data_IF_467004971567
#
_entry.id   IF_467004971567
#
_cell.length_a   1.000
_cell.length_b   1.000
_cell.length_c   1.000
_cell.angle_alpha   90.00
_cell.angle_beta   90.00
_cell.angle_gamma   90.00
#
_symmetry.space_group_name_H-M   'P 1'
#
loop_
_entity.id
_entity.type
_entity.pdbx_description
1 polymer ?
2 non-polymer ?
3 non-polymer ?
4 water ?
#
# COMPACT_ATOMS: atom_id res chain seq x y z
N UNK A 1 0.48 4.30 28.13
CA UNK A 1 1.28 5.48 27.81
C UNK A 1 0.37 6.60 27.29
N UNK A 2 -0.70 6.88 28.03
CA UNK A 2 -1.68 7.86 27.58
C UNK A 2 -1.40 9.27 28.07
N UNK A 3 -0.55 9.43 29.08
CA UNK A 3 -0.31 10.77 29.58
C UNK A 3 0.86 11.44 28.88
N UNK A 4 1.97 10.72 28.71
CA UNK A 4 3.15 11.25 28.08
C UNK A 4 3.48 10.44 26.85
N UNK A 5 3.80 11.16 25.78
CA UNK A 5 4.49 10.63 24.61
C UNK A 5 5.56 9.62 24.98
N UNK A 6 5.57 8.47 24.31
CA UNK A 6 6.76 7.61 24.38
C UNK A 6 7.91 8.25 23.61
N UNK A 7 9.13 8.12 24.15
CA UNK A 7 10.30 8.68 23.49
C UNK A 7 10.44 8.16 22.07
N UNK A 8 10.08 6.90 21.83
CA UNK A 8 10.24 6.35 20.49
C UNK A 8 9.32 7.04 19.48
N UNK A 9 8.22 7.67 19.92
CA UNK A 9 7.32 8.36 19.01
C UNK A 9 7.73 9.82 18.75
N UNK A 10 8.53 10.41 19.63
CA UNK A 10 8.90 11.82 19.48
C UNK A 10 9.46 12.18 18.11
N UNK A 11 10.36 11.39 17.49
CA UNK A 11 10.85 11.81 16.18
C UNK A 11 9.75 11.90 15.14
N UNK A 12 8.73 11.04 15.23
CA UNK A 12 7.63 11.09 14.28
C UNK A 12 6.76 12.32 14.51
N UNK A 13 6.50 12.64 15.78
CA UNK A 13 5.76 13.86 16.07
C UNK A 13 6.52 15.08 15.57
N UNK A 14 7.85 15.06 15.68
CA UNK A 14 8.63 16.22 15.23
C UNK A 14 8.62 16.37 13.71
N UNK A 15 8.74 15.26 12.98
CA UNK A 15 8.61 15.31 11.52
C UNK A 15 7.29 15.95 11.13
N UNK A 16 6.21 15.50 11.79
CA UNK A 16 4.88 16.02 11.49
C UNK A 16 4.80 17.52 11.80
N UNK A 17 5.31 17.92 12.95
CA UNK A 17 5.17 19.31 13.33
C UNK A 17 5.95 20.23 12.40
N UNK A 18 7.14 19.80 11.98
CA UNK A 18 7.98 20.64 11.13
C UNK A 18 7.37 20.84 9.75
N UNK A 19 6.64 19.86 9.23
CA UNK A 19 6.12 19.97 7.87
C UNK A 19 4.64 20.32 7.81
N UNK A 20 3.90 20.13 8.88
CA UNK A 20 2.47 20.38 8.90
C UNK A 20 1.71 19.14 8.50
N UNK A 21 0.38 19.28 8.50
CA UNK A 21 -0.40 18.14 8.11
C UNK A 21 -0.47 17.07 9.20
N UNK A 22 -0.87 15.88 8.78
CA UNK A 22 -1.22 14.80 9.69
C UNK A 22 -0.49 13.54 9.22
N UNK A 23 0.41 13.01 10.06
CA UNK A 23 1.29 11.92 9.69
C UNK A 23 0.93 10.67 10.50
N UNK A 24 0.60 9.58 9.82
CA UNK A 24 0.32 8.31 10.46
C UNK A 24 1.40 7.29 10.15
N UNK A 25 1.90 6.63 11.20
CA UNK A 25 2.98 5.66 11.05
C UNK A 25 2.66 4.45 11.91
N UNK A 26 2.91 3.25 11.36
CA UNK A 26 2.94 2.05 12.18
C UNK A 26 3.97 1.10 11.60
N UNK A 27 4.82 0.55 12.45
CA UNK A 27 5.77 -0.47 12.05
C UNK A 27 5.73 -1.61 13.06
N UNK A 28 5.98 -2.81 12.57
CA UNK A 28 6.03 -3.99 13.42
C UNK A 28 7.21 -4.86 13.04
N UNK A 29 7.96 -5.28 14.05
CA UNK A 29 8.98 -6.32 13.90
C UNK A 29 8.27 -7.67 14.02
N UNK A 30 8.26 -8.46 12.95
CA UNK A 30 7.46 -9.69 12.97
C UNK A 30 8.07 -10.75 13.86
N UNK A 31 9.33 -10.62 14.24
CA UNK A 31 9.92 -11.59 15.13
C UNK A 31 9.54 -11.34 16.58
N UNK A 32 9.71 -10.11 17.03
CA UNK A 32 9.52 -9.80 18.44
C UNK A 32 8.15 -9.25 18.76
N UNK A 33 7.41 -8.79 17.75
CA UNK A 33 6.16 -8.11 17.99
C UNK A 33 6.30 -6.68 18.44
N UNK A 34 7.52 -6.15 18.55
CA UNK A 34 7.67 -4.75 18.92
C UNK A 34 7.13 -3.85 17.83
N UNK A 35 6.58 -2.70 18.24
CA UNK A 35 5.94 -1.79 17.31
C UNK A 35 6.39 -0.35 17.53
N UNK A 36 6.19 0.45 16.50
CA UNK A 36 6.42 1.88 16.48
C UNK A 36 5.19 2.51 15.87
N UNK A 37 4.68 3.58 16.47
CA UNK A 37 3.48 4.21 15.94
C UNK A 37 3.35 5.68 16.23
N UNK A 38 2.61 6.37 15.35
CA UNK A 38 2.16 7.73 15.56
C UNK A 38 0.86 7.86 14.79
N UNK A 39 -0.23 8.22 15.46
CA UNK A 39 -1.55 8.25 14.82
C UNK A 39 -1.85 6.92 14.14
N UNK A 40 -1.38 5.83 14.76
CA UNK A 40 -1.43 4.53 14.09
C UNK A 40 -2.85 4.03 13.95
N UNK A 41 -3.79 4.54 14.75
CA UNK A 41 -5.18 4.12 14.69
C UNK A 41 -6.10 5.18 14.11
N UNK A 42 -5.54 6.21 13.49
CA UNK A 42 -6.34 7.20 12.77
C UNK A 42 -6.54 6.79 11.32
N UNK A 43 -7.69 7.19 10.76
CA UNK A 43 -8.00 6.85 9.36
C UNK A 43 -7.36 7.81 8.38
N UNK A 44 -6.87 7.25 7.27
CA UNK A 44 -6.32 7.99 6.15
C UNK A 44 -6.86 7.39 4.86
N UNK A 45 -7.03 8.22 3.85
CA UNK A 45 -7.36 7.72 2.51
C UNK A 45 -6.29 6.75 2.04
N UNK A 46 -6.71 5.59 1.53
CA UNK A 46 -5.75 4.63 0.99
C UNK A 46 -5.08 5.12 -0.28
N UNK A 47 -5.84 5.78 -1.16
CA UNK A 47 -5.38 6.03 -2.52
C UNK A 47 -4.88 4.71 -3.11
N UNK A 48 -3.82 4.74 -3.92
CA UNK A 48 -3.40 3.51 -4.59
C UNK A 48 -2.90 2.44 -3.64
N UNK A 49 -2.77 2.69 -2.34
CA UNK A 49 -2.39 1.55 -1.49
C UNK A 49 -3.44 0.45 -1.52
N UNK A 50 -4.70 0.77 -1.87
CA UNK A 50 -5.72 -0.29 -1.99
C UNK A 50 -5.33 -1.31 -3.04
N UNK A 51 -4.51 -0.92 -4.03
CA UNK A 51 -4.18 -1.84 -5.12
C UNK A 51 -3.32 -3.01 -4.66
N UNK A 52 -2.58 -2.83 -3.55
CA UNK A 52 -1.82 -3.95 -3.00
C UNK A 52 -2.72 -4.99 -2.37
N UNK A 53 -3.90 -4.56 -1.90
CA UNK A 53 -4.88 -5.49 -1.36
C UNK A 53 -5.69 -6.12 -2.49
N UNK A 54 -6.03 -5.32 -3.50
CA UNK A 54 -6.74 -5.82 -4.67
C UNK A 54 -5.95 -6.92 -5.38
N UNK A 55 -4.65 -6.69 -5.61
CA UNK A 55 -3.84 -7.74 -6.25
C UNK A 55 -3.92 -9.03 -5.47
N UNK A 56 -3.89 -8.96 -4.13
CA UNK A 56 -3.99 -10.16 -3.30
C UNK A 56 -5.36 -10.82 -3.43
N UNK A 57 -6.43 -10.01 -3.48
CA UNK A 57 -7.77 -10.58 -3.68
C UNK A 57 -7.85 -11.37 -4.97
N UNK A 58 -7.26 -10.83 -6.04
CA UNK A 58 -7.30 -11.52 -7.32
C UNK A 58 -6.49 -12.80 -7.27
N UNK A 59 -5.30 -12.75 -6.68
CA UNK A 59 -4.47 -13.95 -6.57
C UNK A 59 -5.13 -15.00 -5.70
N UNK A 60 -5.88 -14.60 -4.67
CA UNK A 60 -6.64 -15.57 -3.89
C UNK A 60 -7.74 -16.23 -4.71
N UNK A 61 -8.32 -15.48 -5.66
CA UNK A 61 -9.26 -16.10 -6.59
C UNK A 61 -8.57 -17.08 -7.53
N UNK A 62 -7.35 -16.74 -7.98
CA UNK A 62 -6.57 -17.72 -8.76
C UNK A 62 -6.36 -18.98 -7.94
N UNK A 63 -5.98 -18.82 -6.67
CA UNK A 63 -5.68 -19.96 -5.80
C UNK A 63 -6.89 -20.87 -5.65
N UNK A 64 -8.10 -20.29 -5.57
CA UNK A 64 -9.31 -21.07 -5.36
C UNK A 64 -9.91 -21.60 -6.66
N UNK A 65 -9.31 -21.32 -7.81
CA UNK A 65 -9.88 -21.75 -9.07
C UNK A 65 -10.98 -20.86 -9.61
N UNK A 66 -11.26 -19.74 -8.95
CA UNK A 66 -12.27 -18.78 -9.40
C UNK A 66 -11.74 -17.88 -10.50
N UNK A 67 -10.43 -17.90 -10.75
CA UNK A 67 -9.79 -17.05 -11.73
C UNK A 67 -8.56 -17.78 -12.25
N UNK A 68 -8.08 -17.38 -13.44
CA UNK A 68 -6.87 -17.93 -14.02
C UNK A 68 -5.92 -16.80 -14.35
N UNK A 69 -4.63 -17.01 -14.07
CA UNK A 69 -3.62 -16.00 -14.40
C UNK A 69 -3.63 -15.67 -15.87
N UNK A 70 -3.86 -16.66 -16.73
CA UNK A 70 -3.73 -16.44 -18.17
C UNK A 70 -5.01 -15.95 -18.84
N UNK A 71 -6.09 -15.75 -18.08
CA UNK A 71 -7.33 -15.34 -18.72
C UNK A 71 -7.24 -13.91 -19.21
N UNK A 72 -7.73 -13.67 -20.42
CA UNK A 72 -7.72 -12.33 -20.99
C UNK A 72 -8.93 -11.53 -20.55
N UNK A 73 -8.69 -10.33 -20.04
CA UNK A 73 -9.73 -9.41 -19.63
C UNK A 73 -9.83 -8.34 -20.71
N UNK A 74 -11.00 -8.22 -21.33
CA UNK A 74 -11.15 -7.34 -22.49
C UNK A 74 -11.57 -5.93 -22.09
N UNK A 75 -11.06 -4.95 -22.83
CA UNK A 75 -11.37 -3.56 -22.55
C UNK A 75 -11.13 -2.74 -23.80
N UNK A 76 -11.60 -1.48 -23.76
CA UNK A 76 -11.42 -0.56 -24.88
C UNK A 76 -10.99 0.79 -24.35
N UNK A 77 -10.82 1.74 -25.29
CA UNK A 77 -10.43 3.09 -24.93
C UNK A 77 -11.41 3.73 -23.96
N UNK A 78 -12.69 3.34 -24.01
CA UNK A 78 -13.68 3.90 -23.09
C UNK A 78 -13.37 3.59 -21.63
N UNK A 79 -12.54 2.59 -21.37
CA UNK A 79 -12.21 2.20 -20.01
C UNK A 79 -11.00 2.94 -19.46
N UNK A 80 -10.27 3.67 -20.28
CA UNK A 80 -9.02 4.26 -19.85
C UNK A 80 -9.25 5.51 -19.02
N UNK A 81 -8.60 5.58 -17.88
CA UNK A 81 -8.51 6.81 -17.09
C UNK A 81 -7.04 7.14 -16.85
N UNK A 82 -6.77 8.25 -16.17
CA UNK A 82 -5.42 8.75 -15.98
C UNK A 82 -4.53 7.73 -15.27
N UNK A 83 -3.23 7.94 -15.39
CA UNK A 83 -2.19 7.11 -14.75
C UNK A 83 -2.47 5.63 -14.97
N UNK A 84 -2.57 5.27 -16.25
CA UNK A 84 -2.83 3.90 -16.68
C UNK A 84 -1.86 3.55 -17.81
N UNK A 85 -0.55 3.60 -17.56
CA UNK A 85 0.39 3.45 -18.69
C UNK A 85 0.34 2.10 -19.37
N UNK A 86 0.15 1.03 -18.61
CA UNK A 86 0.21 -0.30 -19.20
C UNK A 86 -1.07 -0.61 -19.96
N UNK A 87 -2.22 -0.38 -19.34
CA UNK A 87 -3.47 -0.60 -20.06
C UNK A 87 -3.62 0.34 -21.24
N UNK A 88 -3.14 1.59 -21.10
CA UNK A 88 -3.17 2.50 -22.25
C UNK A 88 -2.31 1.97 -23.39
N UNK A 89 -1.09 1.49 -23.06
CA UNK A 89 -0.20 0.95 -24.07
C UNK A 89 -0.81 -0.24 -24.80
N UNK A 90 -1.62 -1.05 -24.11
CA UNK A 90 -2.14 -2.28 -24.69
C UNK A 90 -3.56 -2.17 -25.22
N UNK A 91 -4.16 -0.96 -25.22
CA UNK A 91 -5.59 -0.87 -25.48
C UNK A 91 -5.95 -1.35 -26.87
N UNK A 92 -5.08 -1.11 -27.85
CA UNK A 92 -5.40 -1.54 -29.22
C UNK A 92 -5.47 -3.05 -29.32
N UNK A 93 -4.72 -3.77 -28.48
CA UNK A 93 -4.82 -5.22 -28.43
C UNK A 93 -6.15 -5.68 -27.87
N UNK A 94 -6.80 -4.82 -27.08
CA UNK A 94 -8.16 -5.07 -26.64
C UNK A 94 -8.29 -5.92 -25.41
N UNK A 95 -7.18 -6.34 -24.79
CA UNK A 95 -7.25 -7.21 -23.63
C UNK A 95 -5.87 -7.29 -23.00
N UNK A 96 -5.85 -7.65 -21.72
CA UNK A 96 -4.62 -8.04 -21.01
C UNK A 96 -4.96 -9.20 -20.09
N UNK A 97 -3.96 -10.03 -19.81
CA UNK A 97 -4.19 -11.15 -18.91
C UNK A 97 -4.35 -10.69 -17.46
N UNK A 98 -5.02 -11.53 -16.67
CA UNK A 98 -5.13 -11.30 -15.23
C UNK A 98 -3.76 -11.09 -14.64
N UNK A 99 -2.80 -11.94 -15.02
CA UNK A 99 -1.44 -11.83 -14.48
C UNK A 99 -0.83 -10.47 -14.81
N UNK A 100 -0.99 -10.03 -16.06
CA UNK A 100 -0.43 -8.75 -16.49
C UNK A 100 -1.11 -7.58 -15.81
N UNK A 101 -2.43 -7.68 -15.59
CA UNK A 101 -3.14 -6.62 -14.87
C UNK A 101 -2.70 -6.54 -13.42
N UNK A 102 -2.51 -7.69 -12.76
CA UNK A 102 -2.02 -7.67 -11.39
C UNK A 102 -0.64 -7.03 -11.34
N UNK A 103 0.22 -7.37 -12.31
CA UNK A 103 1.54 -6.77 -12.33
C UNK A 103 1.45 -5.27 -12.56
N UNK A 104 0.54 -4.84 -13.43
CA UNK A 104 0.41 -3.42 -13.73
C UNK A 104 -0.04 -2.63 -12.52
N UNK A 105 -0.97 -3.18 -11.71
CA UNK A 105 -1.39 -2.42 -10.54
C UNK A 105 -0.28 -2.34 -9.50
N UNK A 106 0.51 -3.42 -9.36
CA UNK A 106 1.56 -3.43 -8.35
C UNK A 106 2.78 -2.63 -8.79
N UNK A 107 3.15 -2.72 -10.08
CA UNK A 107 4.40 -2.12 -10.51
C UNK A 107 4.21 -0.66 -10.91
N UNK A 108 3.04 -0.29 -11.45
CA UNK A 108 2.81 1.06 -11.96
C UNK A 108 1.59 1.73 -11.39
N UNK A 109 0.89 1.13 -10.42
CA UNK A 109 -0.37 1.68 -9.90
C UNK A 109 -1.41 1.92 -11.00
N UNK A 110 -1.38 1.11 -12.07
CA UNK A 110 -2.20 1.37 -13.24
C UNK A 110 -3.69 1.45 -12.86
N UNK A 111 -4.30 2.62 -13.09
CA UNK A 111 -5.65 2.88 -12.59
C UNK A 111 -6.69 2.04 -13.30
N UNK A 112 -6.64 2.02 -14.63
CA UNK A 112 -7.61 1.22 -15.37
C UNK A 112 -7.44 -0.26 -15.07
N UNK A 113 -6.18 -0.72 -14.90
CA UNK A 113 -5.99 -2.12 -14.55
C UNK A 113 -6.71 -2.45 -13.25
N UNK A 114 -6.66 -1.55 -12.26
CA UNK A 114 -7.34 -1.82 -11.00
C UNK A 114 -8.86 -1.88 -11.18
N UNK A 115 -9.43 -0.96 -11.97
CA UNK A 115 -10.87 -1.00 -12.21
C UNK A 115 -11.28 -2.29 -12.93
N UNK A 116 -10.50 -2.72 -13.91
CA UNK A 116 -10.79 -3.97 -14.61
C UNK A 116 -10.73 -5.17 -13.66
N UNK A 117 -9.72 -5.20 -12.78
CA UNK A 117 -9.66 -6.30 -11.80
C UNK A 117 -10.85 -6.25 -10.86
N UNK A 118 -11.23 -5.06 -10.41
CA UNK A 118 -12.43 -4.94 -9.57
C UNK A 118 -13.67 -5.41 -10.32
N UNK A 119 -13.76 -5.09 -11.63
CA UNK A 119 -14.88 -5.54 -12.44
C UNK A 119 -14.96 -7.06 -12.51
N UNK A 120 -13.81 -7.72 -12.49
CA UNK A 120 -13.79 -9.16 -12.57
C UNK A 120 -14.18 -9.82 -11.26
N UNK A 121 -14.13 -9.09 -10.14
CA UNK A 121 -14.07 -9.75 -8.84
C UNK A 121 -15.13 -9.29 -7.84
N UNK A 122 -16.05 -8.42 -8.23
CA UNK A 122 -17.11 -8.00 -7.33
C UNK A 122 -17.00 -6.58 -6.79
N UNK A 123 -16.05 -5.78 -7.28
CA UNK A 123 -16.03 -4.37 -6.96
C UNK A 123 -15.48 -4.06 -5.59
N UNK A 124 -15.58 -2.80 -5.18
CA UNK A 124 -15.11 -2.41 -3.83
C UNK A 124 -15.69 -3.25 -2.70
N UNK A 125 -16.96 -3.65 -2.79
CA UNK A 125 -17.55 -4.44 -1.72
C UNK A 125 -16.84 -5.77 -1.56
N UNK A 126 -16.45 -6.39 -2.67
CA UNK A 126 -15.76 -7.68 -2.58
C UNK A 126 -14.34 -7.53 -2.08
N UNK A 127 -13.66 -6.43 -2.42
CA UNK A 127 -12.35 -6.16 -1.83
C UNK A 127 -12.48 -5.98 -0.32
N UNK A 128 -13.49 -5.22 0.12
CA UNK A 128 -13.69 -5.07 1.56
C UNK A 128 -13.98 -6.41 2.22
N UNK A 129 -14.83 -7.24 1.60
CA UNK A 129 -15.13 -8.55 2.17
C UNK A 129 -13.88 -9.43 2.23
N UNK A 130 -13.00 -9.31 1.24
CA UNK A 130 -11.77 -10.08 1.26
C UNK A 130 -10.93 -9.73 2.50
N UNK A 131 -10.74 -8.43 2.78
CA UNK A 131 -9.92 -8.07 3.94
C UNK A 131 -10.64 -8.38 5.24
N UNK A 132 -11.98 -8.28 5.28
CA UNK A 132 -12.71 -8.68 6.47
C UNK A 132 -12.45 -10.14 6.78
N UNK A 133 -12.43 -10.97 5.74
CA UNK A 133 -12.17 -12.39 5.94
C UNK A 133 -10.78 -12.67 6.47
N UNK A 134 -9.87 -11.72 6.31
CA UNK A 134 -8.53 -11.81 6.88
C UNK A 134 -8.46 -11.29 8.30
N UNK A 135 -9.56 -10.80 8.84
CA UNK A 135 -9.61 -10.26 10.20
C UNK A 135 -9.43 -8.77 10.30
N UNK A 136 -9.37 -8.07 9.17
CA UNK A 136 -9.26 -6.62 9.15
C UNK A 136 -10.67 -6.06 9.15
N UNK A 137 -11.07 -5.42 10.24
CA UNK A 137 -12.39 -4.83 10.34
C UNK A 137 -12.35 -3.32 10.15
N UNK A 138 -11.21 -2.78 9.74
CA UNK A 138 -10.98 -1.34 9.64
C UNK A 138 -10.94 -0.90 8.18
N UNK A 139 -10.07 -1.50 7.38
CA UNK A 139 -9.87 -1.11 6.00
C UNK A 139 -11.15 -1.27 5.20
N UNK A 140 -11.45 -0.28 4.35
CA UNK A 140 -12.65 -0.38 3.54
C UNK A 140 -12.44 0.25 2.18
N UNK A 141 -12.85 -0.46 1.13
CA UNK A 141 -12.88 0.07 -0.22
C UNK A 141 -14.33 0.30 -0.60
N UNK A 142 -14.62 1.49 -1.13
CA UNK A 142 -16.01 1.92 -1.32
C UNK A 142 -16.30 2.50 -2.70
N UNK A 143 -15.30 3.10 -3.34
CA UNK A 143 -15.50 3.84 -4.57
C UNK A 143 -14.40 3.48 -5.55
N UNK A 144 -14.56 3.95 -6.79
CA UNK A 144 -13.55 3.81 -7.83
C UNK A 144 -12.79 5.12 -8.00
N UNK A 145 -11.58 5.03 -8.55
CA UNK A 145 -10.85 6.22 -8.89
C UNK A 145 -11.50 6.92 -10.09
N UNK A 146 -11.39 8.26 -10.16
CA UNK A 146 -10.67 9.14 -9.26
C UNK A 146 -11.38 9.51 -7.96
N UNK A 147 -12.69 9.29 -7.86
CA UNK A 147 -13.40 9.77 -6.67
C UNK A 147 -12.87 9.13 -5.38
N UNK A 148 -12.38 7.89 -5.45
CA UNK A 148 -11.86 7.26 -4.24
C UNK A 148 -10.61 7.95 -3.70
N UNK A 149 -10.02 8.88 -4.45
CA UNK A 149 -8.90 9.68 -3.96
C UNK A 149 -9.33 10.95 -3.25
N UNK A 150 -10.62 11.10 -2.96
CA UNK A 150 -11.13 12.30 -2.31
C UNK A 150 -11.72 11.94 -0.97
N UNK A 151 -11.37 12.70 0.06
CA UNK A 151 -11.90 12.41 1.39
C UNK A 151 -13.42 12.53 1.41
N UNK A 152 -14.07 11.53 2.00
CA UNK A 152 -15.52 11.52 2.10
C UNK A 152 -15.84 10.62 3.31
N UNK A 153 -15.85 11.23 4.48
CA UNK A 153 -16.05 10.45 5.70
C UNK A 153 -15.00 9.36 5.80
N UNK A 154 -15.45 8.13 6.09
CA UNK A 154 -14.55 6.99 6.20
C UNK A 154 -14.38 6.21 4.91
N UNK A 155 -14.99 6.64 3.80
CA UNK A 155 -14.91 5.86 2.56
C UNK A 155 -13.48 5.73 2.07
N UNK A 156 -13.10 4.50 1.69
CA UNK A 156 -11.80 4.24 1.07
C UNK A 156 -10.63 4.57 1.98
N UNK A 157 -10.77 4.27 3.27
CA UNK A 157 -9.74 4.57 4.24
C UNK A 157 -9.21 3.30 4.88
N UNK A 158 -8.03 3.42 5.47
CA UNK A 158 -7.49 2.42 6.38
C UNK A 158 -6.84 3.17 7.53
N UNK A 159 -6.24 2.43 8.47
CA UNK A 159 -5.31 3.02 9.41
C UNK A 159 -3.93 2.44 9.16
N UNK A 160 -2.86 3.15 9.57
CA UNK A 160 -1.53 2.58 9.35
C UNK A 160 -1.38 1.20 9.98
N UNK A 161 -1.92 1.03 11.19
CA UNK A 161 -1.82 -0.25 11.88
C UNK A 161 -2.62 -1.33 11.17
N UNK A 162 -3.83 -1.03 10.71
CA UNK A 162 -4.65 -2.06 10.08
C UNK A 162 -4.04 -2.55 8.77
N UNK A 163 -3.60 -1.62 7.91
CA UNK A 163 -3.04 -2.10 6.65
C UNK A 163 -1.70 -2.80 6.85
N UNK A 164 -0.90 -2.36 7.83
CA UNK A 164 0.34 -3.08 8.10
C UNK A 164 0.06 -4.52 8.54
N UNK A 165 -0.95 -4.70 9.40
CA UNK A 165 -1.31 -6.05 9.85
C UNK A 165 -1.83 -6.89 8.69
N UNK A 166 -2.65 -6.29 7.82
CA UNK A 166 -3.16 -7.04 6.67
C UNK A 166 -2.04 -7.40 5.71
N UNK A 167 -1.12 -6.46 5.46
CA UNK A 167 0.05 -6.76 4.64
C UNK A 167 0.85 -7.90 5.22
N UNK A 168 1.00 -7.94 6.54
CA UNK A 168 1.71 -9.05 7.16
C UNK A 168 0.99 -10.37 6.91
N UNK A 169 -0.34 -10.37 7.05
CA UNK A 169 -1.08 -11.61 6.79
C UNK A 169 -0.93 -12.06 5.33
N UNK A 170 -1.02 -11.11 4.40
CA UNK A 170 -0.94 -11.47 2.98
C UNK A 170 0.43 -12.00 2.62
N UNK A 171 1.49 -11.38 3.15
CA UNK A 171 2.83 -11.67 2.69
C UNK A 171 3.53 -12.71 3.54
N UNK A 172 3.08 -12.96 4.77
CA UNK A 172 3.77 -13.87 5.67
C UNK A 172 2.82 -14.79 6.42
N UNK A 173 1.52 -14.78 6.11
CA UNK A 173 0.53 -15.47 6.90
C UNK A 173 -0.12 -16.68 6.28
N UNK A 174 0.41 -17.20 5.17
CA UNK A 174 -0.11 -18.42 4.54
C UNK A 174 -1.58 -18.25 4.13
N UNK A 175 -1.95 -17.05 3.71
CA UNK A 175 -3.27 -16.87 3.14
C UNK A 175 -3.28 -17.01 1.62
N UNK A 176 -2.11 -16.87 0.98
CA UNK A 176 -1.93 -17.09 -0.44
C UNK A 176 -1.08 -18.32 -0.66
N UNK A 177 -1.24 -18.97 -1.82
CA UNK A 177 -0.38 -20.07 -2.21
C UNK A 177 1.07 -19.58 -2.31
N UNK A 178 2.02 -20.53 -2.29
CA UNK A 178 3.41 -20.15 -2.43
C UNK A 178 3.64 -19.32 -3.70
N UNK A 179 3.02 -19.73 -4.82
CA UNK A 179 3.20 -18.98 -6.05
C UNK A 179 2.56 -17.61 -6.01
N UNK A 180 1.34 -17.52 -5.47
CA UNK A 180 0.67 -16.21 -5.38
C UNK A 180 1.37 -15.29 -4.40
N UNK A 181 1.81 -15.82 -3.24
CA UNK A 181 2.55 -15.00 -2.30
C UNK A 181 3.81 -14.42 -2.93
N UNK A 182 4.55 -15.26 -3.67
CA UNK A 182 5.76 -14.79 -4.32
C UNK A 182 5.44 -13.77 -5.41
N UNK A 183 4.33 -13.98 -6.14
CA UNK A 183 3.97 -13.05 -7.21
C UNK A 183 3.57 -11.69 -6.64
N UNK A 184 2.86 -11.67 -5.50
CA UNK A 184 2.56 -10.41 -4.82
C UNK A 184 3.84 -9.68 -4.42
N UNK A 185 4.77 -10.40 -3.77
CA UNK A 185 5.98 -9.74 -3.32
C UNK A 185 6.83 -9.28 -4.52
N UNK A 186 6.83 -10.06 -5.60
CA UNK A 186 7.61 -9.68 -6.78
C UNK A 186 7.10 -8.37 -7.36
N UNK A 187 5.78 -8.22 -7.51
CA UNK A 187 5.25 -6.97 -8.03
C UNK A 187 5.57 -5.80 -7.13
N UNK A 188 5.48 -6.02 -5.81
CA UNK A 188 5.82 -4.95 -4.87
C UNK A 188 7.31 -4.64 -4.86
N UNK A 189 8.16 -5.63 -5.08
CA UNK A 189 9.59 -5.36 -5.17
C UNK A 189 9.91 -4.56 -6.42
N UNK A 190 9.26 -4.86 -7.54
CA UNK A 190 9.49 -4.18 -8.82
C UNK A 190 8.76 -2.84 -8.91
N UNK A 191 7.99 -2.48 -7.89
CA UNK A 191 7.18 -1.27 -7.95
C UNK A 191 8.05 -0.03 -8.16
N UNK A 192 7.59 0.86 -9.04
CA UNK A 192 8.34 2.07 -9.35
C UNK A 192 7.86 3.35 -8.66
N UNK A 193 6.55 3.61 -8.55
CA UNK A 193 6.11 4.91 -8.04
C UNK A 193 6.42 5.21 -6.59
N UNK A 194 6.89 4.25 -5.80
CA UNK A 194 7.23 4.51 -4.41
C UNK A 194 8.70 4.55 -4.09
N UNK A 195 9.58 4.56 -5.11
CA UNK A 195 11.00 4.39 -4.82
C UNK A 195 11.61 5.57 -4.07
N UNK A 196 10.99 6.74 -4.10
CA UNK A 196 11.49 7.88 -3.33
C UNK A 196 10.73 8.07 -2.02
N UNK A 197 10.12 7.01 -1.50
CA UNK A 197 9.42 7.03 -0.22
C UNK A 197 10.16 6.16 0.79
N UNK A 198 9.51 5.19 1.45
CA UNK A 198 10.17 4.46 2.52
C UNK A 198 11.48 3.85 2.05
N UNK A 199 11.47 3.25 0.86
CA UNK A 199 12.64 2.50 0.41
C UNK A 199 13.87 3.37 0.24
N UNK A 200 13.69 4.66 -0.05
CA UNK A 200 14.85 5.54 -0.20
C UNK A 200 15.59 5.78 1.11
N UNK A 201 14.97 5.48 2.25
CA UNK A 201 15.60 5.65 3.55
C UNK A 201 16.29 4.40 4.06
N UNK A 202 16.12 3.27 3.41
CA UNK A 202 16.61 2.02 3.98
C UNK A 202 18.10 1.82 3.69
N UNK A 203 18.84 1.21 4.62
CA UNK A 203 20.26 0.96 4.40
C UNK A 203 20.49 0.12 3.16
N UNK A 204 21.62 0.38 2.50
CA UNK A 204 22.04 -0.44 1.38
C UNK A 204 22.10 -1.91 1.81
N UNK A 205 21.53 -2.78 1.00
CA UNK A 205 21.54 -4.20 1.30
C UNK A 205 20.27 -4.72 1.93
N UNK A 206 19.40 -3.84 2.42
CA UNK A 206 18.09 -4.28 2.88
C UNK A 206 17.21 -4.48 1.67
N UNK A 207 16.53 -5.61 1.61
CA UNK A 207 15.59 -5.90 0.53
C UNK A 207 14.22 -5.40 0.96
N UNK A 208 13.48 -4.81 0.03
CA UNK A 208 12.18 -4.27 0.41
C UNK A 208 11.22 -4.30 -0.78
N UNK A 209 9.93 -4.25 -0.44
CA UNK A 209 8.85 -4.34 -1.42
C UNK A 209 7.76 -3.40 -0.91
N UNK A 210 7.22 -2.53 -1.78
CA UNK A 210 6.28 -1.55 -1.24
C UNK A 210 5.08 -1.37 -2.16
N UNK A 211 4.08 -0.66 -1.64
CA UNK A 211 2.91 -0.23 -2.41
C UNK A 211 2.60 1.21 -2.01
N UNK A 212 2.79 2.17 -2.89
CA UNK A 212 2.50 3.57 -2.58
C UNK A 212 1.05 3.94 -2.94
N UNK A 213 0.68 5.16 -2.54
CA UNK A 213 -0.54 5.77 -3.05
C UNK A 213 -0.47 7.26 -2.87
N UNK A 214 -1.09 7.98 -3.80
CA UNK A 214 -0.98 9.43 -3.80
C UNK A 214 -2.28 10.06 -4.29
N UNK A 215 -2.64 11.20 -3.70
CA UNK A 215 -3.59 12.11 -4.33
C UNK A 215 -2.88 13.41 -4.66
N UNK A 216 -3.35 14.08 -5.71
CA UNK A 216 -2.69 15.32 -6.13
C UNK A 216 -2.71 16.36 -5.03
N UNK A 217 -3.82 16.48 -4.30
CA UNK A 217 -3.97 17.64 -3.43
C UNK A 217 -3.57 17.43 -1.98
N UNK A 218 -3.32 16.19 -1.53
CA UNK A 218 -2.98 16.07 -0.10
C UNK A 218 -2.32 14.78 0.35
N UNK A 219 -2.62 13.64 -0.26
CA UNK A 219 -2.31 12.36 0.36
C UNK A 219 -1.06 11.75 -0.25
N UNK A 220 -0.13 11.30 0.60
CA UNK A 220 1.06 10.60 0.13
C UNK A 220 1.31 9.46 1.09
N UNK A 221 1.19 8.23 0.58
CA UNK A 221 1.23 7.01 1.40
C UNK A 221 2.22 6.01 0.85
N UNK A 222 2.63 5.08 1.72
CA UNK A 222 3.42 3.94 1.30
C UNK A 222 3.34 2.88 2.40
N UNK A 223 3.24 1.61 2.02
CA UNK A 223 3.49 0.55 3.00
C UNK A 223 4.49 -0.43 2.41
N UNK A 224 5.30 -1.03 3.28
CA UNK A 224 6.43 -1.83 2.81
C UNK A 224 6.66 -3.04 3.67
N UNK A 225 7.07 -4.13 3.01
CA UNK A 225 7.71 -5.27 3.63
C UNK A 225 9.21 -5.05 3.54
N UNK A 226 9.88 -5.11 4.68
CA UNK A 226 11.30 -4.77 4.78
C UNK A 226 12.04 -5.98 5.28
N UNK A 227 13.08 -6.39 4.54
CA UNK A 227 13.84 -7.60 4.84
C UNK A 227 15.32 -7.27 5.05
N UNK A 228 15.70 -6.84 6.26
CA UNK A 228 17.12 -6.71 6.56
C UNK A 228 17.77 -8.09 6.63
N UNK A 229 19.02 -8.21 6.22
CA UNK A 229 19.69 -9.50 6.32
C UNK A 229 19.81 -9.95 7.77
N UNK A 230 19.62 -11.24 8.02
CA UNK A 230 19.89 -11.78 9.34
C UNK A 230 18.89 -11.51 10.45
N UNK A 231 17.67 -11.09 10.13
CA UNK A 231 16.65 -10.90 11.17
C UNK A 231 15.29 -11.10 10.53
N UNK A 232 14.26 -11.17 11.38
CA UNK A 232 12.91 -11.32 10.88
C UNK A 232 12.49 -10.09 10.08
N UNK A 233 11.59 -10.25 9.12
CA UNK A 233 11.11 -9.07 8.38
C UNK A 233 10.30 -8.12 9.25
N UNK A 234 10.14 -6.91 8.74
CA UNK A 234 9.30 -5.91 9.36
C UNK A 234 8.29 -5.41 8.34
N UNK A 235 7.15 -4.91 8.83
CA UNK A 235 6.18 -4.20 8.01
C UNK A 235 6.15 -2.76 8.48
N UNK A 236 6.00 -1.81 7.56
CA UNK A 236 5.91 -0.40 7.95
C UNK A 236 4.93 0.29 7.02
N UNK A 237 4.04 1.09 7.60
CA UNK A 237 3.07 1.87 6.85
C UNK A 237 3.21 3.33 7.24
N UNK A 238 3.24 4.21 6.23
CA UNK A 238 3.32 5.65 6.45
C UNK A 238 2.27 6.32 5.58
N UNK A 239 1.36 7.05 6.21
CA UNK A 239 0.26 7.75 5.54
C UNK A 239 0.36 9.21 5.91
N UNK A 240 0.39 10.09 4.92
CA UNK A 240 0.59 11.51 5.17
C UNK A 240 -0.52 12.29 4.48
N UNK A 241 -1.28 13.04 5.26
CA UNK A 241 -2.41 13.85 4.80
C UNK A 241 -2.03 15.31 5.02
N UNK A 242 -1.63 15.99 3.95
CA UNK A 242 -1.02 17.32 4.06
C UNK A 242 -1.49 18.25 2.95
N UNK A 243 -2.73 18.74 3.04
CA UNK A 243 -3.21 19.70 2.05
C UNK A 243 -2.28 20.89 1.90
N UNK A 244 -2.00 21.26 0.65
CA UNK A 244 -1.20 22.42 0.38
C UNK A 244 0.30 22.21 0.44
N UNK A 245 0.77 21.01 0.76
CA UNK A 245 2.19 20.66 0.73
C UNK A 245 2.48 20.00 -0.60
N UNK A 246 3.60 20.37 -1.22
CA UNK A 246 3.89 19.85 -2.56
C UNK A 246 4.08 18.34 -2.51
N UNK A 247 3.85 17.70 -3.66
CA UNK A 247 4.07 16.25 -3.73
C UNK A 247 5.50 15.89 -3.35
N UNK A 248 6.48 16.67 -3.81
CA UNK A 248 7.87 16.36 -3.48
C UNK A 248 8.12 16.51 -1.98
N UNK A 249 7.57 17.56 -1.37
CA UNK A 249 7.76 17.73 0.07
C UNK A 249 7.07 16.63 0.86
N UNK A 250 5.94 16.13 0.36
CA UNK A 250 5.26 15.03 1.05
C UNK A 250 6.09 13.75 0.96
N UNK A 251 6.73 13.49 -0.20
CA UNK A 251 7.63 12.34 -0.26
C UNK A 251 8.79 12.49 0.70
N UNK A 252 9.31 13.72 0.86
CA UNK A 252 10.41 13.93 1.80
C UNK A 252 10.00 13.56 3.22
N UNK A 253 8.74 13.86 3.59
CA UNK A 253 8.25 13.45 4.91
C UNK A 253 8.23 11.94 5.05
N UNK A 254 7.83 11.23 3.98
CA UNK A 254 7.86 9.78 4.04
C UNK A 254 9.29 9.27 4.20
N UNK A 255 10.26 9.90 3.54
CA UNK A 255 11.65 9.47 3.72
C UNK A 255 12.13 9.73 5.14
N UNK A 256 11.75 10.89 5.71
CA UNK A 256 12.11 11.18 7.11
C UNK A 256 11.50 10.16 8.05
N UNK A 257 10.23 9.81 7.84
CA UNK A 257 9.61 8.76 8.65
C UNK A 257 10.29 7.43 8.43
N UNK A 258 10.70 7.14 7.19
CA UNK A 258 11.46 5.93 6.93
C UNK A 258 12.77 5.88 7.70
N UNK A 259 13.46 7.03 7.77
CA UNK A 259 14.71 7.08 8.53
C UNK A 259 14.45 6.87 10.01
N UNK A 260 13.36 7.43 10.54
CA UNK A 260 13.01 7.20 11.94
C UNK A 260 12.70 5.73 12.18
N UNK A 261 12.03 5.10 11.22
CA UNK A 261 11.79 3.65 11.28
C UNK A 261 13.09 2.87 11.32
N UNK A 262 14.07 3.21 10.46
CA UNK A 262 15.33 2.48 10.45
C UNK A 262 16.04 2.62 11.79
N UNK A 263 16.05 3.84 12.33
CA UNK A 263 16.68 4.08 13.62
C UNK A 263 16.03 3.26 14.72
N UNK A 264 14.68 3.23 14.72
CA UNK A 264 13.96 2.41 15.68
C UNK A 264 14.31 0.93 15.50
N UNK A 265 14.28 0.44 14.25
CA UNK A 265 14.44 -0.98 14.03
C UNK A 265 15.84 -1.45 14.40
N UNK A 266 16.84 -0.58 14.27
CA UNK A 266 18.21 -1.01 14.51
C UNK A 266 18.65 -0.79 15.95
N UNK A 267 17.85 -0.12 16.78
CA UNK A 267 18.25 0.22 18.15
C UNK A 267 17.32 -0.27 19.25
N UNK A 268 16.01 -0.27 19.03
CA UNK A 268 15.09 -0.77 20.05
C UNK A 268 14.08 -1.78 19.53
N UNK A 269 13.78 -1.76 18.23
CA UNK A 269 12.66 -2.50 17.74
C UNK A 269 13.03 -3.76 17.02
#
# INVERSE_FOLDING_TARGET
HHHHHAAEESPLAEIERRSGGRLGVFAIDTGSGRTLGHRADERFLMCSTFKGLLAAQILARVDSGSERLDRLVHYTEKDLIFTSPVTKANVAQGAMSIEALCRAVLVESDNTAAILLMRSAGGPAALTRFVRGLGDTVTRSDRYEPDSNRYHGVLDTTTPKAIAATAQRLLLGDVLSAGSRARLERGMTDCKPGLNRIRAALPAGWLAADRPGTSVDRETNDYALVRPPGRAPLLVAVYYDAPGVSMDAREAVLREAGSAFVQWATNAG
#
